data_IF_872369273896
#
_entry.id   IF_872369273896
#
_cell.length_a   1.000
_cell.length_b   1.000
_cell.length_c   1.000
_cell.angle_alpha   90.00
_cell.angle_beta   90.00
_cell.angle_gamma   90.00
#
_symmetry.space_group_name_H-M   'P 1'
#
loop_
_entity.id
_entity.type
_entity.pdbx_description
1 polymer ?
#
# COMPACT_ATOMS: atom_id res chain seq x y z
N UNK A 1 -12.90 -20.78 -7.94
CA UNK A 1 -12.44 -21.32 -6.77
C UNK A 1 -11.31 -21.41 -6.44
N UNK A 2 -10.84 -22.16 -6.86
CA UNK A 2 -8.92 -22.31 -6.83
C UNK A 2 -8.01 -21.07 -6.86
N UNK A 3 -7.87 -20.56 -8.40
CA UNK A 3 -7.79 -19.08 -8.36
C UNK A 3 -7.99 -17.78 -7.59
N UNK A 4 -9.26 -17.85 -7.21
CA UNK A 4 -9.54 -17.03 -5.60
C UNK A 4 -9.03 -17.10 -4.84
N UNK A 5 -8.86 -18.44 -4.07
CA UNK A 5 -8.00 -18.93 -2.95
C UNK A 5 -6.31 -18.57 -3.29
N UNK A 6 -5.99 -18.95 -4.03
CA UNK A 6 -4.54 -18.38 -4.08
C UNK A 6 -4.50 -17.14 -4.33
N UNK A 7 -4.94 -16.46 -5.38
CA UNK A 7 -5.05 -14.84 -4.85
C UNK A 7 -5.33 -13.96 -3.45
N UNK A 8 -6.10 -15.14 -2.81
CA UNK A 8 -6.40 -13.94 -1.48
C UNK A 8 -5.26 -14.89 -0.38
N UNK A 9 -4.93 -16.01 -1.00
CA UNK A 9 -3.33 -16.41 -0.12
C UNK A 9 -2.34 -15.56 -0.62
N UNK A 10 -2.18 -15.34 -1.40
CA UNK A 10 -1.06 -14.01 -2.13
C UNK A 10 -1.49 -12.39 -1.21
N UNK A 11 -2.52 -12.00 -1.59
CA UNK A 11 -2.92 -10.86 -0.46
C UNK A 11 -2.90 -11.04 1.26
N UNK A 12 -3.51 -12.11 1.54
CA UNK A 12 -3.01 -12.59 3.10
C UNK A 12 -1.40 -12.48 3.32
N UNK A 13 -0.91 -12.98 2.57
CA UNK A 13 1.05 -12.59 3.20
C UNK A 13 1.42 -11.72 3.06
N UNK A 14 0.97 -10.79 1.60
CA UNK A 14 1.54 -9.26 1.86
C UNK A 14 0.92 -8.76 2.68
N UNK A 15 0.00 -8.94 4.04
CA UNK A 15 -0.77 -8.22 4.82
C UNK A 15 0.16 -8.60 5.79
N UNK A 16 0.29 -10.04 6.05
CA UNK A 16 1.08 -10.49 7.40
C UNK A 16 2.54 -9.95 7.50
N UNK A 17 3.20 -9.88 6.04
CA UNK A 17 4.37 -8.95 5.97
C UNK A 17 4.22 -7.53 6.36
N UNK A 18 3.37 -6.85 6.22
CA UNK A 18 2.87 -5.26 6.50
C UNK A 18 2.62 -5.69 8.19
N UNK A 19 1.81 -6.54 8.55
CA UNK A 19 1.52 -6.21 10.10
C UNK A 19 3.01 -6.20 10.97
N UNK A 20 3.27 -7.68 10.63
CA UNK A 20 4.45 -7.88 11.17
C UNK A 20 5.84 -6.79 11.39
N UNK A 21 5.86 -6.06 10.55
CA UNK A 21 6.81 -4.69 10.62
C UNK A 21 6.13 -3.38 11.30
N UNK A 22 4.52 -2.99 11.29
CA UNK A 22 3.31 -2.44 11.94
C UNK A 22 2.57 -2.93 12.89
N UNK A 23 3.76 -2.90 13.72
CA UNK A 23 2.45 -2.69 15.48
C UNK A 23 1.83 -2.04 15.50
N UNK A 24 1.60 -0.99 15.15
CA UNK A 24 0.99 0.50 15.66
C UNK A 24 -0.53 0.12 14.31
N UNK A 25 -0.42 -0.51 13.18
CA UNK A 25 -1.39 -1.27 12.28
C UNK A 25 -2.57 -2.60 12.80
N UNK A 26 -1.52 -3.05 13.43
CA UNK A 26 -1.68 -4.53 13.86
C UNK A 26 -2.46 -4.47 15.36
N UNK A 27 -2.10 -3.26 16.24
CA UNK A 27 -3.08 -3.13 17.46
C UNK A 27 -4.10 -2.35 16.72
N UNK A 28 -4.60 -1.39 15.63
CA UNK A 28 -5.45 -0.78 15.35
C UNK A 28 -6.18 -1.81 14.78
N UNK A 29 -5.62 -2.84 14.20
CA UNK A 29 -7.48 -3.50 13.86
C UNK A 29 -7.52 -4.63 14.79
N UNK A 30 -6.26 -5.18 16.12
CA UNK A 30 -6.64 -5.48 17.23
C UNK A 30 -8.21 -5.25 18.52
N UNK A 31 -8.03 -3.95 18.18
CA UNK A 31 -8.76 -2.66 18.98
C UNK A 31 -10.53 -2.64 18.24
N UNK A 32 -10.24 -2.31 16.88
CA UNK A 32 -11.23 -2.40 16.22
C UNK A 32 -12.28 -3.60 16.18
N UNK A 33 -11.28 -4.77 16.13
CA UNK A 33 -11.79 -6.29 15.90
C UNK A 33 -12.44 -6.68 17.24
N UNK A 34 -12.31 -6.43 18.57
CA UNK A 34 -12.30 -6.34 19.46
C UNK A 34 -13.89 -5.34 19.96
N UNK A 35 -13.84 -4.09 19.69
CA UNK A 35 -14.87 -3.10 19.18
C UNK A 35 -16.03 -3.32 18.49
N UNK A 36 -15.57 -3.55 17.34
CA UNK A 36 -16.81 -3.70 16.54
C UNK A 36 -17.46 -5.40 15.79
N UNK A 37 -16.12 -6.36 16.43
CA UNK A 37 -16.62 -7.72 16.07
C UNK A 37 -15.76 -8.49 14.29
N UNK A 38 -16.40 -9.30 14.14
CA UNK A 38 -15.92 -9.61 12.75
C UNK A 38 -16.58 -8.90 11.67
N UNK A 39 -16.22 -7.46 11.15
CA UNK A 39 -16.85 -6.39 10.05
C UNK A 39 -15.48 -5.58 9.47
N UNK A 40 -14.43 -6.14 9.98
CA UNK A 40 -13.32 -5.51 9.37
C UNK A 40 -13.36 -5.63 7.76
N UNK A 41 -13.13 -4.51 6.78
CA UNK A 41 -13.05 -4.57 5.21
C UNK A 41 -11.97 -3.74 4.79
N UNK A 42 -11.29 -4.39 4.30
CA UNK A 42 -10.23 -3.07 3.36
C UNK A 42 -10.82 -2.85 2.23
N UNK A 43 -10.92 -1.00 2.46
CA UNK A 43 -11.21 -0.20 0.90
C UNK A 43 -10.16 -0.72 -0.04
N UNK A 44 -8.71 -0.33 0.64
CA UNK A 44 -7.60 -0.47 -0.58
C UNK A 44 -6.34 -0.57 -0.03
N UNK A 45 -5.86 -1.32 -1.11
CA UNK A 45 -4.00 -1.36 -0.52
C UNK A 45 -3.54 -0.45 -1.40
N UNK A 46 -1.97 0.45 -0.87
CA UNK A 46 -1.52 0.77 -1.36
C UNK A 46 0.22 0.28 -1.75
N UNK A 47 0.67 0.56 -2.95
CA UNK A 47 1.62 0.22 -3.39
C UNK A 47 2.78 1.24 -3.77
N UNK A 48 4.13 1.39 -3.54
CA UNK A 48 5.00 2.22 -4.34
C UNK A 48 6.22 1.96 -4.70
N UNK A 49 6.73 2.37 -5.88
CA UNK A 49 7.60 1.48 -6.86
C UNK A 49 8.26 2.66 -7.32
N UNK A 50 9.47 2.81 -8.71
CA UNK A 50 10.41 3.37 -9.11
C UNK A 50 9.90 3.96 -10.49
N UNK A 51 9.18 4.52 -10.96
CA UNK A 51 9.12 4.84 -12.35
C UNK A 51 10.11 4.79 -13.41
N UNK A 52 11.13 3.69 -13.49
CA UNK A 52 12.03 2.98 -14.01
C UNK A 52 12.40 1.78 -14.71
N UNK A 53 13.05 1.84 -15.99
CA UNK A 53 13.98 0.69 -16.37
C UNK A 53 12.36 -0.72 -15.71
N UNK A 54 11.34 -0.72 -16.04
CA UNK A 54 10.02 -1.41 -15.45
C UNK A 54 9.98 -1.90 -14.48
N UNK A 55 10.47 -1.59 -13.40
CA UNK A 55 10.31 -1.12 -11.56
C UNK A 55 9.08 -0.52 -11.28
N UNK A 56 8.08 0.19 -12.47
CA UNK A 56 7.10 1.14 -12.03
C UNK A 56 5.62 0.32 -11.14
N UNK A 57 4.84 1.35 -11.77
CA UNK A 57 3.25 0.94 -12.24
C UNK A 57 3.46 -1.04 -12.67
N UNK A 58 3.44 -1.10 -13.56
CA UNK A 58 3.07 -2.56 -14.30
C UNK A 58 3.96 -3.57 -13.43
N UNK A 59 4.98 -3.72 -13.12
CA UNK A 59 5.58 -4.62 -12.00
C UNK A 59 4.73 -4.84 -11.25
N UNK A 60 3.61 -4.39 -10.84
CA UNK A 60 2.86 -5.44 -9.89
C UNK A 60 1.42 -5.03 -10.33
N UNK A 61 0.95 -4.39 -11.58
CA UNK A 61 -0.14 -4.44 -11.63
C UNK A 61 -0.37 -5.29 -12.85
N UNK A 62 0.24 -6.16 -13.17
CA UNK A 62 0.20 -7.03 -14.50
C UNK A 62 -0.56 -8.35 -13.46
N UNK A 63 -0.32 -8.36 -12.00
CA UNK A 63 -0.63 -9.68 -11.63
C UNK A 63 -2.12 -9.28 -10.85
N UNK A 64 -2.41 -8.04 -10.51
CA UNK A 64 -3.82 -8.00 -10.12
C UNK A 64 -4.62 -7.97 -11.59
N UNK A 65 -4.33 -7.83 -12.42
CA UNK A 65 -4.96 -8.13 -14.14
C UNK A 65 -5.27 -9.19 -14.37
N UNK A 66 -4.29 -10.25 -13.93
CA UNK A 66 -4.11 -11.26 -14.45
C UNK A 66 -5.67 -11.52 -13.57
N UNK A 67 -5.70 -11.47 -12.02
CA UNK A 67 -6.61 -11.93 -11.13
C UNK A 67 -8.03 -10.91 -11.33
N UNK A 68 -8.52 -10.29 -12.58
CA UNK A 68 -9.62 -9.40 -12.87
C UNK A 68 -9.61 -8.38 -12.65
N UNK A 69 -9.38 -7.91 -12.07
CA UNK A 69 -8.88 -6.52 -11.80
C UNK A 69 -8.80 -5.41 -12.93
N UNK A 70 -9.31 -4.50 -12.83
CA UNK A 70 -9.54 -3.03 -14.23
C UNK A 70 -9.07 -2.38 -13.30
N UNK A 71 -7.81 -1.39 -14.42
CA UNK A 71 -7.10 -0.21 -14.61
C UNK A 71 -8.39 0.96 -14.54
N UNK A 72 -8.13 1.75 -13.38
CA UNK A 72 -8.91 3.35 -13.52
C UNK A 72 -8.37 4.59 -13.64
N UNK A 73 -8.74 5.55 -13.23
CA UNK A 73 -8.09 6.91 -13.43
C UNK A 73 -6.30 7.18 -12.91
N UNK A 74 -6.01 7.51 -14.02
CA UNK A 74 -4.76 7.93 -13.61
C UNK A 74 -4.59 9.15 -12.97
N UNK A 75 -4.04 9.29 -11.43
CA UNK A 75 -3.46 10.63 -10.83
C UNK A 75 -2.18 10.94 -10.82
N UNK A 76 -1.94 12.24 -11.01
CA UNK A 76 -0.70 13.05 -10.69
C UNK A 76 -0.84 13.69 -9.76
N UNK A 77 0.63 13.77 -8.93
CA UNK A 77 1.02 14.47 -8.14
C UNK A 77 2.49 15.01 -8.43
N UNK A 78 2.27 16.68 -9.04
CA UNK A 78 3.39 17.10 -9.97
C UNK A 78 4.46 17.26 -8.83
N UNK A 79 3.89 18.19 -7.41
CA UNK A 79 5.03 18.49 -6.35
C UNK A 79 5.86 17.93 -5.90
N UNK A 80 5.30 15.75 -5.89
CA UNK A 80 5.81 15.17 -5.26
C UNK A 80 6.66 14.09 -6.62
N UNK A 81 6.49 14.62 -7.70
CA UNK A 81 7.60 13.91 -8.79
C UNK A 81 6.74 12.67 -9.02
N UNK A 82 4.89 12.66 -8.53
CA UNK A 82 4.47 10.97 -8.27
C UNK A 82 3.61 10.84 -9.90
N UNK A 83 3.31 9.68 -10.12
CA UNK A 83 1.85 9.42 -10.98
C UNK A 83 1.45 8.05 -9.99
N UNK A 84 0.25 7.85 -10.48
CA UNK A 84 -0.46 6.42 -9.69
C UNK A 84 -1.55 6.10 -10.48
N UNK A 85 -2.11 4.73 -10.39
CA UNK A 85 -3.15 4.17 -10.76
C UNK A 85 -3.69 3.44 -9.82
N UNK A 86 -5.08 3.87 -9.81
CA UNK A 86 -5.65 2.96 -9.16
C UNK A 86 -6.64 1.35 -9.75
N UNK A 87 -6.90 0.11 -9.13
CA UNK A 87 -7.39 -0.60 -9.68
C UNK A 87 -8.41 -1.12 -9.10
N UNK A 88 -9.88 -1.41 -9.86
CA UNK A 88 -11.42 -2.05 -8.82
C UNK A 88 -11.12 -3.40 -9.05
N UNK A 89 -11.52 -4.13 -8.12
CA UNK A 89 -11.36 -5.35 -7.94
C UNK A 89 -12.75 -6.39 -9.11
N UNK A 90 -12.20 -7.48 -9.26
CA UNK A 90 -13.44 -8.35 -10.07
C UNK A 90 -14.43 -8.24 -9.30
N UNK A 91 -16.11 -8.83 -9.74
CA UNK A 91 -17.37 -8.81 -8.80
C UNK A 91 -16.93 -9.90 -8.17
N UNK A 92 -17.13 -10.18 -7.06
CA UNK A 92 -16.37 -10.73 -5.65
C UNK A 92 -17.92 -10.87 -4.42
N UNK A 93 -19.49 -11.09 -5.50
CA UNK A 93 -20.48 -11.32 -4.50
C UNK A 93 -20.46 -12.45 -3.68
N UNK A 94 -20.65 -12.97 -2.71
CA UNK A 94 -20.90 -14.20 -2.10
C UNK A 94 -19.68 -14.20 -1.18
N UNK A 95 -19.14 -13.39 -0.75
CA UNK A 95 -18.42 -13.49 0.67
C UNK A 95 -19.21 -13.64 2.18
N UNK A 96 -18.20 -14.05 2.95
CA UNK A 96 -19.09 -14.17 3.93
C UNK A 96 -18.11 -14.23 5.68
N UNK A 97 -17.05 -13.61 5.06
CA UNK A 97 -15.79 -13.30 6.00
C UNK A 97 -15.33 -11.67 6.16
N UNK A 98 -14.48 -11.65 7.58
CA UNK A 98 -13.76 -10.12 7.39
C UNK A 98 -12.46 -10.23 6.63
N UNK A 99 -11.86 -9.16 6.88
CA UNK A 99 -10.33 -8.99 5.95
C UNK A 99 -10.21 -9.64 4.68
N UNK A 100 -9.14 -9.90 4.37
CA UNK A 100 -8.78 -10.63 2.70
C UNK A 100 -9.63 -10.97 2.33
N UNK A 101 -10.32 -11.96 3.33
CA UNK A 101 -11.79 -13.20 2.34
C UNK A 101 -13.03 -12.57 2.73
N UNK A 102 -13.20 -11.21 3.31
CA UNK A 102 -14.19 -10.48 2.33
C UNK A 102 -14.06 -9.93 1.33
N UNK A 103 -14.90 -8.75 1.04
CA UNK A 103 -14.93 -7.75 -0.40
C UNK A 103 -13.15 -7.60 -0.44
N UNK A 104 -13.13 -8.22 -1.95
CA UNK A 104 -11.39 -7.35 -2.17
C UNK A 104 -11.31 -5.98 -2.46
N UNK A 105 -10.13 -5.72 -1.62
CA UNK A 105 -10.02 -4.13 -1.48
C UNK A 105 -9.59 -3.60 -3.10
N UNK A 106 -9.78 -2.31 -3.77
CA UNK A 106 -9.17 -1.39 -4.49
C UNK A 106 -7.19 -2.11 -4.58
N UNK A 107 -6.94 -1.49 -5.40
CA UNK A 107 -5.27 -1.43 -5.31
C UNK A 107 -4.87 -0.36 -5.97
N UNK A 108 -4.29 0.45 -5.01
CA UNK A 108 -3.50 1.95 -5.67
C UNK A 108 -2.08 1.66 -5.88
N UNK A 109 -1.40 2.01 -7.03
CA UNK A 109 -0.15 1.54 -7.48
C UNK A 109 0.22 3.10 -7.88
N UNK A 110 1.50 3.92 -6.95
CA UNK A 110 2.02 4.77 -7.26
C UNK A 110 3.65 4.33 -7.90
N UNK A 111 4.03 5.90 -8.62
CA UNK A 111 5.57 5.43 -9.48
C UNK A 111 6.29 6.86 -9.14
N UNK A 112 7.36 6.41 -8.67
CA UNK A 112 7.97 7.83 -8.50
C UNK A 112 8.42 8.20 -9.94
N UNK A 113 8.99 9.62 -10.61
CA UNK A 113 8.91 9.93 -11.98
C UNK A 113 10.59 9.95 -12.09
N UNK A 114 11.27 9.04 -12.01
CA UNK A 114 12.42 8.82 -11.95
C UNK A 114 13.25 10.21 -12.23
N UNK A 115 13.17 10.14 -13.41
CA UNK A 115 13.80 11.14 -14.53
C UNK A 115 13.53 12.66 -14.37
N UNK A 116 12.24 12.74 -13.09
CA UNK A 116 12.50 14.30 -12.68
C UNK A 116 13.39 14.88 -11.59
N UNK A 117 13.83 13.60 -10.66
CA UNK A 117 15.29 14.01 -9.95
C UNK A 117 16.31 14.80 -10.24
N UNK A 118 17.25 14.86 -9.23
CA UNK A 118 18.44 15.48 -9.40
C UNK A 118 19.60 14.41 -10.11
N UNK A 119 20.20 14.46 -11.01
CA UNK A 119 21.03 13.62 -11.36
C UNK A 119 21.55 12.38 -10.20
N UNK A 120 21.93 13.19 -9.46
CA UNK A 120 22.93 12.27 -8.04
C UNK A 120 21.66 11.21 -7.30
N UNK A 121 20.51 11.88 -7.34
CA UNK A 121 19.27 10.61 -7.12
C UNK A 121 19.25 9.84 -8.33
N UNK A 122 19.18 10.48 -9.39
CA UNK A 122 18.82 9.19 -10.31
C UNK A 122 19.67 7.75 -10.37
N UNK A 123 21.02 8.62 -10.43
CA UNK A 123 22.36 7.64 -10.51
C UNK A 123 22.17 6.49 -9.76
N UNK A 124 21.68 6.76 -8.19
CA UNK A 124 21.55 5.94 -6.78
C UNK A 124 20.48 5.17 -6.99
N UNK A 125 19.25 5.50 -7.51
CA UNK A 125 18.35 4.44 -8.02
C UNK A 125 18.62 4.02 -9.03
N UNK A 126 19.32 4.02 -10.40
CA UNK A 126 19.57 3.07 -10.76
C UNK A 126 20.82 1.83 -10.78
N UNK A 127 21.68 2.58 -9.46
CA UNK A 127 22.60 1.66 -9.24
C UNK A 127 21.91 0.07 -8.35
N UNK A 128 20.53 0.86 -7.95
CA UNK A 128 20.07 -0.44 -7.02
C UNK A 128 19.18 -1.16 -8.42
N UNK A 129 18.55 -0.38 -8.66
CA UNK A 129 17.93 -1.07 -9.85
C UNK A 129 18.35 -2.25 -11.02
N UNK A 130 20.31 -1.79 -10.93
CA UNK A 130 21.04 -2.57 -11.85
C UNK A 130 21.43 -3.73 -11.00
N UNK A 131 21.48 -3.77 -9.98
CA UNK A 131 21.69 -5.10 -9.07
C UNK A 131 20.48 -6.02 -8.75
N UNK A 132 19.22 -5.39 -8.98
CA UNK A 132 17.83 -6.18 -9.08
C UNK A 132 17.80 -6.87 -10.05
N UNK A 133 18.79 -6.89 -10.96
CA UNK A 133 18.53 -7.66 -12.53
C UNK A 133 16.83 -7.74 -13.08
N UNK A 134 16.43 -8.88 -13.23
CA UNK A 134 15.07 -8.95 -13.45
C UNK A 134 14.39 -9.06 -12.68
N UNK A 135 14.39 -8.56 -11.15
CA UNK A 135 13.68 -8.87 -10.18
C UNK A 135 12.36 -7.62 -10.13
N UNK A 136 11.92 -6.62 -11.09
CA UNK A 136 10.73 -6.52 -11.19
C UNK A 136 9.52 -7.73 -11.65
N UNK A 137 10.37 -8.54 -12.31
CA UNK A 137 8.95 -9.67 -12.80
C UNK A 137 8.35 -10.41 -11.95
N UNK A 138 9.10 -10.14 -10.72
CA UNK A 138 9.27 -11.12 -9.29
C UNK A 138 8.51 -10.22 -8.00
N UNK A 139 8.40 -8.83 -8.46
CA UNK A 139 7.43 -8.24 -7.37
C UNK A 139 6.72 -8.31 -6.52
N UNK A 140 5.80 -9.07 -6.80
CA UNK A 140 4.43 -9.52 -6.00
C UNK A 140 5.34 -10.71 -4.99
N UNK A 141 6.10 -10.79 -5.64
CA UNK A 141 7.03 -12.25 -4.61
C UNK A 141 7.79 -11.56 -3.91
N UNK A 142 8.73 -10.81 -4.03
CA UNK A 142 8.87 -9.86 -2.81
C UNK A 142 8.11 -9.22 -2.23
N UNK A 143 6.86 -8.44 -2.66
CA UNK A 143 6.15 -8.27 -1.43
C UNK A 143 5.28 -9.12 -0.47
N UNK A 144 5.19 -10.47 -1.03
CA UNK A 144 4.86 -11.23 -0.15
C UNK A 144 5.95 -11.86 0.80
N UNK A 145 7.11 -11.63 0.23
CA UNK A 145 7.77 -12.49 1.42
C UNK A 145 8.73 -10.79 2.30
N UNK A 146 8.51 -10.25 1.89
CA UNK A 146 8.99 -8.53 2.34
C UNK A 146 10.49 -8.63 1.65
N UNK A 147 10.88 -8.92 0.62
CA UNK A 147 11.87 -8.93 0.45
C UNK A 147 12.49 -7.63 -0.68
N UNK A 148 13.99 -7.06 -0.56
CA UNK A 148 14.30 -6.31 -1.58
C UNK A 148 14.33 -6.64 -2.97
N UNK A 149 14.00 -6.48 -3.89
CA UNK A 149 14.62 -7.23 -5.07
C UNK A 149 16.14 -6.82 -5.58
N UNK A 150 16.51 -5.74 -4.66
CA UNK A 150 17.73 -5.13 -4.87
C UNK A 150 18.25 -5.35 -3.78
N UNK A 151 20.29 -4.88 -3.67
CA UNK A 151 21.22 -5.35 -2.98
C UNK A 151 20.61 -4.67 -1.62
N UNK A 152 21.09 -4.42 -0.13
CA UNK A 152 20.67 -3.80 0.59
C UNK A 152 21.02 -2.38 0.68
N UNK A 153 20.38 -1.29 0.73
CA UNK A 153 20.79 -0.16 0.55
C UNK A 153 21.93 0.58 1.80
N UNK A 154 22.66 1.29 1.16
CA UNK A 154 24.05 2.02 2.44
C UNK A 154 23.07 3.04 2.89
N UNK A 155 23.73 3.38 4.21
CA UNK A 155 22.65 4.57 4.70
C UNK A 155 22.94 6.09 3.95
N UNK A 156 23.82 6.03 3.77
CA UNK A 156 24.31 7.88 2.68
C UNK A 156 23.64 7.66 1.34
N UNK A 157 23.41 6.58 0.65
CA UNK A 157 22.58 6.77 -0.50
C UNK A 157 21.23 6.94 0.31
N UNK A 158 20.51 6.20 1.19
CA UNK A 158 19.21 7.23 1.83
C UNK A 158 18.79 8.34 2.41
N UNK A 159 20.06 8.86 2.70
CA UNK A 159 20.22 10.02 3.09
C UNK A 159 20.15 11.04 1.94
N UNK A 160 20.57 10.91 1.05
CA UNK A 160 20.73 11.34 -0.19
C UNK A 160 19.11 11.57 -1.01
N UNK A 161 18.74 10.37 -1.12
CA UNK A 161 17.23 9.69 -1.22
C UNK A 161 16.28 10.80 -0.42
N UNK A 162 15.96 10.32 0.83
CA UNK A 162 15.40 11.23 2.06
C UNK A 162 15.92 12.87 1.95
N UNK A 163 16.32 13.19 1.47
CA UNK A 163 16.35 14.88 1.60
C UNK A 163 15.74 15.31 0.83
N UNK A 164 15.92 14.63 -0.98
CA UNK A 164 15.25 14.72 -2.10
C UNK A 164 13.77 14.42 -1.86
N UNK A 165 13.37 13.60 -1.91
CA UNK A 165 11.85 12.89 -2.21
C UNK A 165 12.05 11.85 -1.07
N UNK A 166 11.26 12.05 0.30
CA UNK A 166 10.62 11.27 1.52
C UNK A 166 10.25 10.19 0.82
N UNK A 167 9.42 9.64 -0.59
CA UNK A 167 8.87 8.84 -1.37
C UNK A 167 10.20 7.35 -1.72
N UNK A 168 11.16 8.34 -2.71
CA UNK A 168 12.12 7.59 -2.76
C UNK A 168 13.04 7.35 -1.83
N UNK A 169 13.24 7.73 -0.59
CA UNK A 169 13.96 7.24 0.91
C UNK A 169 13.13 5.77 1.40
N UNK A 170 12.05 5.86 1.28
CA UNK A 170 10.87 5.31 1.54
C UNK A 170 10.83 3.85 1.08
N UNK A 171 10.69 4.06 -0.46
CA UNK A 171 10.85 2.66 -1.35
C UNK A 171 12.14 2.16 -1.98
N UNK A 172 13.31 2.74 -1.73
CA UNK A 172 14.50 2.05 -1.46
C UNK A 172 14.97 1.05 -0.59
N UNK A 173 14.21 1.42 0.99
CA UNK A 173 14.45 0.67 2.18
C UNK A 173 12.91 -0.33 1.72
N UNK A 174 11.73 -0.15 1.54
CA UNK A 174 10.82 -1.17 2.09
C UNK A 174 10.61 -2.08 0.04
N UNK A 175 10.57 -1.68 -0.61
CA UNK A 175 10.66 -1.92 -2.19
C UNK A 175 8.98 -2.25 -2.45
N UNK A 176 8.59 -3.67 -2.70
CA UNK A 176 7.13 -3.81 -2.95
C UNK A 176 6.36 -4.00 -2.11
N UNK A 177 6.63 -3.39 -0.53
CA UNK A 177 5.70 -4.09 0.64
C UNK A 177 4.76 -3.29 0.49
N UNK A 178 3.80 -4.07 0.64
CA UNK A 178 2.92 -2.92 1.50
C UNK A 178 2.66 -2.07 2.53
N UNK A 179 2.28 -0.55 1.72
CA UNK A 179 2.98 0.73 1.90
C UNK A 179 1.55 0.66 2.98
N UNK A 180 0.25 0.47 2.98
CA UNK A 180 -0.46 0.54 3.79
C UNK A 180 -1.93 -0.06 3.34
N UNK A 181 -2.41 -0.32 4.36
CA UNK A 181 -4.13 -0.99 4.33
C UNK A 181 -5.03 0.36 4.63
N UNK A 182 -5.94 0.23 4.37
CA UNK A 182 -7.94 1.40 4.54
C UNK A 182 -8.64 0.23 5.37
N UNK A 183 -9.02 0.52 6.09
CA UNK A 183 -10.46 -0.05 6.92
C UNK A 183 -11.45 1.10 6.10
N UNK A 184 -12.33 -0.12 5.62
CA UNK A 184 -14.11 0.73 4.86
C UNK A 184 -14.87 1.05 6.23
N UNK A 185 -14.22 2.18 7.31
CA UNK A 185 -15.25 2.48 8.48
C UNK A 185 -16.52 1.96 7.79
N UNK A 186 -16.99 2.50 6.80
CA UNK A 186 -18.85 2.76 6.43
C UNK A 186 -19.50 1.19 6.37
N UNK A 187 -18.72 0.13 6.34
CA UNK A 187 -18.56 -1.36 6.86
C UNK A 187 -19.06 -1.89 8.00
N UNK A 188 -18.16 -0.95 8.94
CA UNK A 188 -18.37 -1.05 10.47
C UNK A 188 -19.77 -1.29 10.94
N UNK A 189 -20.10 -2.12 11.88
CA UNK A 189 -21.39 -2.45 12.00
C UNK A 189 -22.02 -1.24 13.89
N UNK A 190 -20.66 -1.04 14.48
CA UNK A 190 -20.81 -0.34 15.56
C UNK A 190 -20.80 1.13 15.15
N UNK A 191 -20.78 1.91 16.40
CA UNK A 191 -20.60 3.47 15.98
C UNK A 191 -19.47 4.14 15.80
N UNK A 192 -18.38 3.26 15.47
CA UNK A 192 -16.86 4.06 15.05
C UNK A 192 -17.06 3.83 13.40
N UNK A 193 -18.42 3.47 12.29
CA UNK A 193 -18.52 3.39 11.28
C UNK A 193 -18.04 4.90 10.72
N UNK A 194 -18.77 5.73 11.74
CA UNK A 194 -18.49 7.15 11.30
C UNK A 194 -17.16 7.86 11.64
N UNK A 195 -16.31 8.07 10.30
CA UNK A 195 -15.19 8.90 10.60
C UNK A 195 -14.64 8.94 11.71
N UNK A 196 -15.27 10.29 12.45
CA UNK A 196 -15.09 10.98 13.38
C UNK A 196 -15.06 10.48 14.61
N UNK A 197 -15.83 9.65 14.73
CA UNK A 197 -15.45 8.59 15.99
C UNK A 197 -14.68 7.55 15.48
N UNK A 198 -14.70 6.66 14.50
CA UNK A 198 -13.25 6.19 14.23
C UNK A 198 -12.21 7.20 14.54
N UNK A 199 -11.63 8.18 14.45
CA UNK A 199 -10.38 8.70 14.59
C UNK A 199 -10.50 8.95 16.10
N UNK A 200 -11.04 9.88 16.97
CA UNK A 200 -11.98 9.72 18.00
C UNK A 200 -11.47 8.42 18.88
N UNK A 201 -12.10 7.20 18.53
CA UNK A 201 -11.63 6.17 19.30
C UNK A 201 -10.57 5.83 19.23
N UNK A 202 -9.54 5.98 17.49
CA UNK A 202 -8.36 5.52 17.79
C UNK A 202 -7.02 6.46 18.66
N UNK A 203 -7.84 7.64 18.80
CA UNK A 203 -6.94 8.80 19.48
C UNK A 203 -6.95 8.39 21.11
N UNK A 204 -7.98 7.96 21.55
CA UNK A 204 -8.83 7.46 22.74
C UNK A 204 -7.92 6.09 23.36
N UNK A 205 -7.59 5.51 22.21
CA UNK A 205 -6.78 3.87 22.07
C UNK A 205 -4.81 4.70 22.44
N UNK A 206 -4.85 5.79 21.77
CA UNK A 206 -3.27 6.40 22.51
C UNK A 206 -2.53 6.28 20.90
N UNK A 207 -3.20 5.90 19.83
CA UNK A 207 -2.38 6.16 18.92
C UNK A 207 -2.27 7.74 17.80
N UNK A 208 -1.43 8.33 17.46
CA UNK A 208 -1.59 9.75 16.95
C UNK A 208 -1.91 9.35 15.62
N UNK A 209 -2.64 9.87 15.03
CA UNK A 209 -3.63 10.49 13.44
C UNK A 209 -2.50 11.02 12.73
N UNK A 210 -2.23 10.68 11.92
CA UNK A 210 -1.45 11.42 10.74
C UNK A 210 -2.46 13.26 10.31
N UNK A 211 -1.80 14.20 10.89
CA UNK A 211 -1.98 15.37 10.81
C UNK A 211 -1.96 16.04 9.56
N UNK A 212 -1.24 15.88 8.43
CA UNK A 212 -0.57 16.22 7.17
C UNK A 212 -1.79 16.26 6.45
N UNK A 213 -2.56 17.50 6.12
CA UNK A 213 -3.60 17.79 4.57
C UNK A 213 -4.62 17.03 4.95
N UNK A 214 -5.08 17.44 6.75
CA UNK A 214 -6.57 16.78 6.92
C UNK A 214 -6.77 15.52 7.29
N UNK A 215 -7.63 15.35 8.66
CA UNK A 215 -7.73 13.87 9.03
C UNK A 215 -8.82 13.05 7.97
N UNK A 216 -9.68 14.09 7.32
CA UNK A 216 -10.24 13.69 5.85
C UNK A 216 -10.39 14.10 4.96
N UNK A 217 -9.09 13.35 4.23
CA UNK A 217 -8.67 13.30 2.74
C UNK A 217 -9.96 12.12 1.65
N UNK A 218 -10.55 12.58 0.96
CA UNK A 218 -11.45 11.70 0.15
C UNK A 218 -13.09 12.66 0.05
N UNK A 219 -12.94 13.26 -1.40
CA UNK A 219 -14.56 13.33 -1.75
C UNK A 219 -15.56 12.44 -2.02
N UNK A 220 -16.38 12.19 -1.25
CA UNK A 220 -17.21 11.08 -1.03
C UNK A 220 -17.14 9.63 -0.13
N UNK A 221 -15.80 8.87 0.43
CA UNK A 221 -16.18 8.15 1.64
C UNK A 221 -15.26 8.48 2.36
N UNK A 222 -15.32 8.33 3.50
CA UNK A 222 -14.82 8.67 5.01
C UNK A 222 -13.87 7.32 4.68
N UNK A 223 -12.02 7.57 4.79
CA UNK A 223 -11.20 6.58 5.00
C UNK A 223 -9.85 7.43 6.12
N UNK A 224 -10.00 6.33 6.73
CA UNK A 224 -8.86 6.46 7.55
C UNK A 224 -7.71 5.72 7.44
N UNK A 225 -6.89 6.62 7.10
CA UNK A 225 -5.15 6.04 6.95
C UNK A 225 -3.99 6.42 8.03
N UNK A 226 -4.08 4.72 8.30
CA UNK A 226 -2.60 4.61 9.19
C UNK A 226 -1.39 4.37 8.65
N UNK A 227 -0.28 5.70 8.57
CA UNK A 227 0.78 6.07 8.13
C UNK A 227 0.69 5.89 7.06
#
# INVERSE_FOLDING_TARGET
QGSDLFFRSVLSNMQKVYLSRNPTAEKILDFVHSYDGDHICFDHFAFRTFGVDGYGIDSLAEFFTDFGYESREELRFPAKKLRALWFSPPNNDGYTRAGIYGPLPRIFISELLVDELSAPSQEIIRKYIKTSANGNKYAVLASTFGELTWEKPTYSDFQVLSRESEYAGWTLVNGYALNHATVSTHRLESDIRSISKFNKFVEDNGFKLNTEGGILKGQGTPQARWF
#
